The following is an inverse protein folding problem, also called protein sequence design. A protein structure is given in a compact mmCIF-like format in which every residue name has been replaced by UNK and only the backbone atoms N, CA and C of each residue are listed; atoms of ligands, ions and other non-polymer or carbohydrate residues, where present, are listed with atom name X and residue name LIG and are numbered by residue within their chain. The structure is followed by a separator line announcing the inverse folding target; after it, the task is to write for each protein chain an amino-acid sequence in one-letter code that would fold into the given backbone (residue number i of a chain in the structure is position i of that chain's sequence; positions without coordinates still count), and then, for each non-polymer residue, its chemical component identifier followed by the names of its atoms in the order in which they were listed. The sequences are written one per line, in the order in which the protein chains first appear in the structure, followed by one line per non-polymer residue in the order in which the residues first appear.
data_IF_804259373602
#
_entry.id   IF_804259373602
#
_cell.length_a   1.000
_cell.length_b   1.000
_cell.length_c   1.000
_cell.angle_alpha   90.00
_cell.angle_beta   90.00
_cell.angle_gamma   90.00
#
_symmetry.space_group_name_H-M   'P 1'
#
loop_
_entity.id
_entity.type
_entity.pdbx_description
1 polymer ?
#
# COMPACT_ATOMS: atom_id res chain seq x y z
N UNK A 1 -59.62 -40.63 68.25
CA UNK A 1 -59.16 -38.90 68.48
C UNK A 1 -58.33 -38.87 68.33
N UNK A 2 -58.17 -37.32 68.19
CA UNK A 2 -57.33 -35.83 67.59
C UNK A 2 -56.04 -36.14 67.76
N UNK A 3 -55.26 -36.38 66.97
CA UNK A 3 -53.97 -35.54 67.01
C UNK A 3 -53.61 -34.52 65.73
N UNK A 4 -53.02 -33.43 66.13
CA UNK A 4 -53.07 -31.90 65.73
C UNK A 4 -51.62 -32.26 64.77
N UNK A 5 -51.18 -31.38 63.77
CA UNK A 5 -51.51 -30.05 63.26
C UNK A 5 -50.94 -29.54 62.41
N UNK A 6 -51.00 -29.02 61.26
CA UNK A 6 -50.39 -28.36 60.00
C UNK A 6 -50.22 -26.73 59.73
N UNK A 7 -49.63 -25.97 60.43
CA UNK A 7 -49.99 -24.73 60.00
C UNK A 7 -49.38 -23.87 58.59
N UNK A 8 -50.69 -23.34 57.81
CA UNK A 8 -50.49 -22.84 56.95
C UNK A 8 -50.02 -21.57 57.18
N UNK A 9 -48.77 -20.59 56.79
CA UNK A 9 -48.61 -19.75 56.79
C UNK A 9 -48.04 -18.99 55.31
N UNK A 10 -48.57 -18.37 54.56
CA UNK A 10 -48.50 -17.60 53.05
C UNK A 10 -47.24 -16.85 53.33
N UNK A 11 -45.95 -16.55 52.92
CA UNK A 11 -45.13 -15.70 51.65
C UNK A 11 -44.94 -15.47 50.35
N UNK A 12 -46.03 -14.34 50.08
CA UNK A 12 -46.08 -14.33 48.64
C UNK A 12 -44.31 -13.31 49.16
N UNK A 13 -43.63 -14.03 47.31
CA UNK A 13 -42.84 -12.95 47.04
C UNK A 13 -43.01 -12.58 45.85
N UNK A 14 -43.71 -11.19 45.71
CA UNK A 14 -43.70 -10.14 44.19
C UNK A 14 -42.86 -10.40 43.18
N UNK A 15 -42.79 -10.55 41.64
CA UNK A 15 -42.44 -10.51 40.50
C UNK A 15 -42.66 -8.65 41.18
N UNK A 16 -41.00 -8.38 41.23
CA UNK A 16 -40.83 -6.39 41.36
C UNK A 16 -39.21 -6.69 40.51
N UNK A 17 -39.74 -5.98 39.18
CA UNK A 17 -38.84 -5.08 38.63
C UNK A 17 -37.23 -5.59 38.67
N UNK A 18 -36.41 -6.39 38.40
CA UNK A 18 -34.71 -6.14 38.19
C UNK A 18 -34.81 -7.16 36.95
N UNK A 19 -34.74 -6.13 36.03
CA UNK A 19 -33.86 -6.82 34.57
C UNK A 19 -32.93 -8.32 35.13
N UNK A 20 -33.85 -8.96 34.54
CA UNK A 20 -32.36 -10.27 34.05
C UNK A 20 -32.00 -9.49 32.19
N UNK A 21 -31.42 -8.44 32.42
CA UNK A 21 -30.07 -8.23 31.62
C UNK A 21 -29.28 -9.32 32.26
N UNK A 22 -28.52 -9.90 31.65
CA UNK A 22 -27.59 -10.83 32.00
C UNK A 22 -26.61 -9.44 31.10
N UNK A 23 -25.87 -8.73 31.76
CA UNK A 23 -25.48 -7.88 31.62
C UNK A 23 -23.46 -8.19 31.39
N UNK A 24 -23.77 -9.40 30.44
CA UNK A 24 -22.17 -9.48 29.65
C UNK A 24 -22.03 -8.46 28.25
N UNK A 25 -20.92 -8.26 28.25
CA UNK A 25 -20.41 -7.61 27.52
C UNK A 25 -20.52 -7.69 26.33
N UNK A 26 -21.70 -7.32 25.48
CA UNK A 26 -21.85 -7.41 24.07
C UNK A 26 -20.13 -7.80 23.77
N UNK A 27 -20.16 -8.67 22.91
CA UNK A 27 -18.38 -9.26 22.54
C UNK A 27 -18.12 -7.90 20.84
N UNK A 28 -17.39 -7.28 21.06
CA UNK A 28 -16.89 -6.63 20.48
C UNK A 28 -16.00 -6.88 18.67
N UNK A 29 -15.84 -8.27 18.87
CA UNK A 29 -15.70 -9.00 17.86
C UNK A 29 -16.42 -10.49 17.49
N UNK A 30 -16.43 -11.00 16.21
CA UNK A 30 -16.83 -12.40 15.84
C UNK A 30 -15.99 -13.33 16.86
N UNK A 31 -14.95 -13.22 16.67
CA UNK A 31 -13.88 -14.20 17.49
C UNK A 31 -13.72 -14.03 19.24
N UNK A 32 -14.60 -13.16 19.93
CA UNK A 32 -14.61 -13.06 20.90
C UNK A 32 -15.72 -13.70 21.24
N UNK A 33 -16.78 -13.16 20.89
CA UNK A 33 -18.26 -14.58 20.47
C UNK A 33 -17.64 -15.45 20.52
N UNK A 34 -17.56 -16.02 19.53
CA UNK A 34 -16.70 -17.56 19.07
C UNK A 34 -16.44 -18.17 20.56
N UNK A 35 -14.97 -17.60 21.06
CA UNK A 35 -14.38 -18.06 22.04
C UNK A 35 -15.05 -18.25 23.19
N UNK A 36 -16.25 -17.07 23.30
CA UNK A 36 -17.17 -17.55 24.74
C UNK A 36 -17.46 -18.84 24.67
N UNK A 37 -18.33 -19.16 23.28
CA UNK A 37 -19.09 -20.64 22.95
C UNK A 37 -18.61 -21.67 23.01
N UNK A 38 -17.06 -21.38 22.22
CA UNK A 38 -16.92 -22.75 22.60
C UNK A 38 -16.19 -22.96 23.80
N UNK A 39 -16.18 -22.56 24.36
CA UNK A 39 -15.53 -22.41 26.17
C UNK A 39 -16.73 -23.15 27.05
N UNK A 40 -18.32 -22.73 26.61
CA UNK A 40 -19.41 -23.12 27.31
C UNK A 40 -20.23 -24.68 26.53
N UNK A 41 -19.25 -24.70 25.26
CA UNK A 41 -19.62 -25.95 24.44
C UNK A 41 -18.83 -27.18 25.56
N UNK A 42 -17.37 -26.53 25.48
CA UNK A 42 -16.55 -27.30 26.16
C UNK A 42 -16.96 -27.94 27.95
N UNK A 43 -17.51 -27.58 28.36
CA UNK A 43 -17.54 -27.56 29.72
C UNK A 43 -19.17 -28.66 29.44
N UNK A 44 -19.96 -28.16 28.87
CA UNK A 44 -20.97 -28.94 28.29
C UNK A 44 -20.66 -30.71 27.82
N UNK A 45 -19.83 -30.63 27.17
CA UNK A 45 -18.86 -31.96 26.64
C UNK A 45 -18.17 -32.79 27.45
N UNK A 46 -17.89 -32.46 28.48
CA UNK A 46 -16.93 -32.88 29.73
C UNK A 46 -18.17 -33.23 30.39
N UNK A 47 -19.34 -32.87 30.95
CA UNK A 47 -20.55 -33.17 31.53
C UNK A 47 -21.13 -34.54 31.12
N UNK A 48 -21.14 -34.38 29.85
CA UNK A 48 -21.50 -35.61 28.91
C UNK A 48 -21.04 -36.77 29.25
N UNK A 49 -19.74 -36.93 29.15
CA UNK A 49 -18.45 -37.87 28.91
C UNK A 49 -18.46 -38.26 30.56
N UNK A 50 -18.31 -37.89 31.22
CA UNK A 50 -18.65 -38.07 32.90
C UNK A 50 -19.91 -39.12 33.41
N UNK A 51 -21.00 -38.82 32.61
CA UNK A 51 -22.35 -39.52 32.75
C UNK A 51 -21.90 -41.28 31.97
N UNK A 52 -21.48 -41.10 31.64
CA UNK A 52 -21.30 -42.75 30.41
C UNK A 52 -20.21 -43.51 31.50
N UNK A 53 -19.28 -43.11 32.03
CA UNK A 53 -18.93 -43.80 33.17
C UNK A 53 -19.50 -44.24 34.58
N UNK A 54 -20.62 -44.39 34.40
CA UNK A 54 -21.30 -44.55 35.54
C UNK A 54 -22.21 -46.21 35.11
N UNK A 55 -22.05 -46.08 34.33
CA UNK A 55 -22.76 -47.62 33.38
C UNK A 55 -22.25 -48.97 32.53
N UNK A 56 -20.70 -49.23 33.40
CA UNK A 56 -20.08 -50.41 33.27
C UNK A 56 -19.77 -50.82 35.00
N UNK A 57 -20.92 -51.34 35.09
CA UNK A 57 -20.95 -52.77 36.16
C UNK A 57 -21.68 -54.02 35.95
N UNK A 58 -21.35 -54.68 35.31
CA UNK A 58 -21.10 -56.03 35.74
C UNK A 58 -21.02 -57.36 34.31
N UNK A 59 -20.21 -58.34 34.93
CA UNK A 59 -20.09 -59.48 34.30
C UNK A 59 -21.26 -60.27 33.46
N UNK A 60 -21.12 -60.75 32.44
CA UNK A 60 -21.01 -62.17 32.04
C UNK A 60 -20.64 -62.71 30.28
N UNK A 61 -20.60 -63.39 29.95
CA UNK A 61 -19.89 -64.07 28.67
C UNK A 61 -20.62 -64.23 27.72
N UNK A 62 -20.48 -64.08 26.21
CA UNK A 62 -20.98 -64.48 24.81
C UNK A 62 -22.18 -64.48 24.44
N UNK A 63 -22.05 -63.08 23.66
CA UNK A 63 -23.03 -62.99 22.64
C UNK A 63 -22.20 -61.90 21.29
N UNK A 64 -22.50 -62.30 20.52
CA UNK A 64 -21.86 -61.73 19.34
C UNK A 64 -23.23 -60.77 19.32
N UNK A 65 -23.29 -59.72 19.41
CA UNK A 65 -24.60 -58.38 19.76
C UNK A 65 -23.89 -57.17 18.60
N UNK A 66 -24.24 -56.52 17.64
CA UNK A 66 -23.79 -55.80 16.85
C UNK A 66 -23.97 -54.05 17.48
N UNK A 67 -22.44 -53.79 18.47
CA UNK A 67 -22.42 -53.08 19.18
C UNK A 67 -21.76 -51.69 18.24
N UNK A 68 -22.36 -51.28 16.92
CA UNK A 68 -21.12 -49.99 16.22
C UNK A 68 -22.32 -49.22 15.98
N UNK A 69 -23.67 -49.22 16.32
CA UNK A 69 -24.80 -48.21 15.81
C UNK A 69 -24.98 -46.49 16.18
N UNK A 70 -24.90 -46.68 17.75
CA UNK A 70 -25.08 -45.81 18.62
C UNK A 70 -24.26 -44.91 18.53
N UNK A 71 -22.74 -44.82 18.76
CA UNK A 71 -21.63 -43.85 18.67
C UNK A 71 -21.43 -43.32 17.34
N UNK A 72 -22.03 -44.02 16.36
CA UNK A 72 -21.60 -43.53 14.83
C UNK A 72 -22.80 -42.99 14.48
N UNK A 73 -23.98 -42.55 15.18
CA UNK A 73 -25.11 -41.46 14.66
C UNK A 73 -25.02 -40.42 15.83
N UNK A 74 -24.59 -40.33 17.10
CA UNK A 74 -24.37 -39.40 18.02
C UNK A 74 -22.98 -38.44 17.04
N UNK A 75 -21.65 -39.39 16.36
CA UNK A 75 -20.44 -38.46 15.61
C UNK A 75 -20.88 -38.16 14.27
N UNK A 76 -21.99 -38.36 14.26
CA UNK A 76 -22.70 -37.72 12.54
C UNK A 76 -23.73 -36.31 13.16
N UNK A 77 -24.63 -36.13 14.46
CA UNK A 77 -25.19 -35.51 14.48
C UNK A 77 -23.94 -34.05 14.87
N UNK A 78 -23.50 -34.10 15.69
CA UNK A 78 -22.12 -33.78 15.89
C UNK A 78 -21.15 -32.82 14.81
N UNK A 79 -20.71 -33.78 14.11
CA UNK A 79 -20.25 -33.13 12.56
C UNK A 79 -21.57 -31.82 11.43
N UNK A 80 -22.57 -32.71 11.74
CA UNK A 80 -23.78 -31.56 11.14
C UNK A 80 -23.63 -30.50 12.00
N UNK A 81 -24.10 -30.33 12.91
CA UNK A 81 -24.43 -29.17 14.00
C UNK A 81 -23.05 -28.43 13.67
N UNK A 82 -21.62 -29.03 14.11
CA UNK A 82 -20.40 -27.91 13.65
C UNK A 82 -20.15 -27.68 12.60
N UNK A 83 -20.49 -28.20 11.26
CA UNK A 83 -20.51 -27.67 10.08
C UNK A 83 -21.84 -26.50 9.98
N UNK A 84 -22.92 -26.67 10.34
CA UNK A 84 -23.88 -25.69 10.03
C UNK A 84 -23.48 -24.64 10.76
N UNK A 85 -22.82 -24.63 12.38
CA UNK A 85 -22.46 -23.39 13.08
C UNK A 85 -21.00 -22.94 12.23
N UNK A 86 -20.39 -23.76 11.49
CA UNK A 86 -19.50 -22.75 10.64
C UNK A 86 -19.46 -22.64 9.72
N UNK A 87 -20.76 -22.71 8.86
CA UNK A 87 -21.52 -22.13 7.79
C UNK A 87 -22.23 -21.07 8.29
N UNK A 88 -22.79 -20.95 9.14
CA UNK A 88 -23.37 -19.59 9.73
C UNK A 88 -22.32 -18.82 10.29
N UNK A 89 -21.17 -19.06 11.08
CA UNK A 89 -20.16 -18.05 11.16
C UNK A 89 -19.47 -17.50 10.28
N UNK A 90 -19.25 -18.59 9.19
CA UNK A 90 -18.83 -17.88 7.52
C UNK A 90 -19.73 -17.04 6.81
N UNK A 91 -20.94 -17.04 6.97
CA UNK A 91 -21.97 -15.95 6.15
C UNK A 91 -21.77 -15.02 7.32
N UNK A 92 -21.95 -14.76 8.49
CA UNK A 92 -21.66 -13.24 9.59
C UNK A 92 -20.61 -13.04 9.37
N UNK A 93 -19.45 -13.54 9.28
CA UNK A 93 -18.04 -13.12 8.59
C UNK A 93 -18.08 -12.42 7.46
N UNK A 94 -18.58 -12.84 6.44
CA UNK A 94 -18.86 -12.25 5.25
C UNK A 94 -19.87 -11.28 4.88
N UNK A 95 -20.19 -11.22 6.27
CA UNK A 95 -21.24 -10.41 6.46
C UNK A 95 -20.71 -9.00 6.74
N UNK A 96 -19.94 -9.36 8.42
CA UNK A 96 -19.40 -8.35 8.67
C UNK A 96 -17.77 -7.68 7.83
N UNK A 97 -17.42 -8.41 7.24
CA UNK A 97 -16.03 -7.58 6.29
C UNK A 97 -16.76 -6.49 5.02
N UNK A 98 -17.89 -7.22 4.64
CA UNK A 98 -18.36 -6.56 3.73
C UNK A 98 -19.01 -5.19 4.13
N UNK A 99 -19.87 -4.87 5.51
CA UNK A 99 -20.41 -4.13 6.29
C UNK A 99 -19.36 -2.98 6.93
N UNK A 100 -17.64 -3.59 6.51
CA UNK A 100 -16.53 -3.36 7.54
C UNK A 100 -15.91 -2.18 6.08
N UNK A 101 -16.63 -3.15 4.83
CA UNK A 101 -15.75 -2.02 3.93
C UNK A 101 -17.03 -1.23 3.00
N UNK A 102 -18.11 -0.87 3.41
CA UNK A 102 -19.43 -0.35 2.85
C UNK A 102 -19.00 1.03 3.67
N UNK A 103 -18.77 0.85 5.03
CA UNK A 103 -18.01 1.93 5.78
C UNK A 103 -16.90 2.66 5.84
N UNK A 104 -15.69 1.97 4.95
CA UNK A 104 -15.07 2.33 4.00
C UNK A 104 -14.98 3.40 2.70
N UNK A 105 -15.20 4.32 2.31
CA UNK A 105 -15.28 5.08 1.06
C UNK A 105 -13.69 4.93 0.54
N UNK A 106 -13.60 3.71 0.17
CA UNK A 106 -12.51 3.39 -0.29
C UNK A 106 -12.04 4.44 -1.35
N UNK A 107 -12.81 4.64 -2.50
CA UNK A 107 -12.58 5.61 -3.84
C UNK A 107 -12.31 7.01 -3.22
N UNK A 108 -12.50 7.84 -1.89
CA UNK A 108 -11.98 8.75 -1.24
C UNK A 108 -11.05 8.50 -0.96
N UNK A 109 -10.45 7.35 0.35
CA UNK A 109 -9.24 7.22 0.24
C UNK A 109 -8.05 7.13 -0.45
N UNK A 110 -8.89 6.49 -1.77
CA UNK A 110 -7.92 6.13 -2.94
C UNK A 110 -7.65 7.21 -3.40
N UNK A 111 -8.26 8.04 -4.06
CA UNK A 111 -8.57 9.59 -4.49
C UNK A 111 -7.30 10.68 -3.68
N UNK A 112 -7.29 9.94 -2.56
CA UNK A 112 -6.62 11.75 -1.16
C UNK A 112 -5.51 10.83 -1.56
N UNK A 113 -5.03 9.44 -1.17
CA UNK A 113 -3.70 8.93 -1.50
C UNK A 113 -3.05 9.03 -3.48
N UNK A 114 -3.78 9.14 -4.09
CA UNK A 114 -3.09 9.24 -5.06
C UNK A 114 -2.90 10.98 -5.67
N UNK A 115 -3.64 11.95 -4.67
CA UNK A 115 -3.12 13.27 -5.09
C UNK A 115 -2.28 13.78 -4.47
N UNK A 116 -2.06 13.18 -3.10
CA UNK A 116 -0.58 12.97 -2.56
C UNK A 116 0.44 12.19 -3.26
N UNK A 117 0.70 11.31 -3.79
CA UNK A 117 1.31 10.80 -4.51
C UNK A 117 1.97 11.65 -5.84
N UNK A 118 0.96 12.08 -6.18
CA UNK A 118 1.48 13.19 -7.79
C UNK A 118 1.60 13.90 -7.71
N UNK A 119 1.14 14.64 -6.48
CA UNK A 119 1.42 16.74 -6.07
C UNK A 119 2.77 16.97 -5.52
N UNK A 120 3.15 15.98 -4.25
CA UNK A 120 3.74 16.16 -3.13
C UNK A 120 4.95 14.85 -3.10
N UNK A 121 4.59 13.32 -3.52
CA UNK A 121 5.51 12.25 -2.68
C UNK A 121 5.91 11.46 -4.26
N UNK A 122 6.08 12.09 -5.64
CA UNK A 122 6.84 11.26 -6.78
C UNK A 122 8.75 11.75 -6.33
N UNK A 123 9.08 12.82 -5.42
CA UNK A 123 9.99 13.67 -5.43
C UNK A 123 10.26 13.91 -4.20
N UNK A 124 10.89 14.20 -3.78
CA UNK A 124 11.41 15.42 -3.02
C UNK A 124 11.64 16.85 -3.60
N UNK A 125 10.24 17.44 -3.29
CA UNK A 125 9.74 18.80 -4.02
C UNK A 125 11.08 19.97 -3.46
N UNK A 126 10.95 21.03 -4.61
CA UNK A 126 11.74 22.38 -4.23
C UNK A 126 10.89 23.44 -4.29
N UNK A 127 10.22 23.92 -3.24
CA UNK A 127 9.24 24.95 -2.39
C UNK A 127 10.34 26.09 -2.34
N UNK A 128 11.16 26.20 -2.63
CA UNK A 128 12.13 27.65 -3.00
C UNK A 128 11.78 27.89 -4.19
N UNK A 129 11.35 27.40 -5.29
CA UNK A 129 11.03 27.76 -6.16
C UNK A 129 9.81 28.88 -6.51
N UNK A 130 9.81 30.08 -7.29
CA UNK A 130 8.36 30.71 -7.23
C UNK A 130 7.15 30.06 -7.75
N UNK A 131 7.03 28.94 -8.49
CA UNK A 131 5.97 28.61 -9.06
C UNK A 131 6.34 27.05 -9.50
N UNK A 132 4.73 26.63 -9.47
CA UNK A 132 4.87 25.20 -9.60
C UNK A 132 5.24 24.93 -10.92
N UNK A 133 5.58 23.46 -11.25
CA UNK A 133 6.06 23.01 -12.97
C UNK A 133 4.59 23.45 -13.81
N UNK A 134 5.14 24.00 -14.60
CA UNK A 134 4.19 24.58 -16.29
C UNK A 134 3.35 25.93 -15.80
N UNK A 135 4.11 26.65 -14.11
CA UNK A 135 3.50 27.81 -14.14
C UNK A 135 4.48 28.65 -14.38
N UNK A 136 4.03 29.85 -15.35
CA UNK A 136 4.92 31.35 -15.53
C UNK A 136 5.07 32.00 -14.39
N UNK A 137 6.30 32.72 -14.41
CA UNK A 137 6.25 33.88 -13.36
C UNK A 137 6.54 35.15 -13.98
N UNK A 138 5.38 35.86 -13.40
CA UNK A 138 5.47 37.54 -13.72
C UNK A 138 6.21 37.69 -13.32
N UNK A 139 7.58 38.38 -13.74
CA UNK A 139 8.62 39.19 -12.46
C UNK A 139 7.88 40.46 -12.07
N UNK A 140 7.04 40.91 -12.51
CA UNK A 140 6.89 42.48 -12.06
C UNK A 140 6.05 42.61 -10.93
N UNK A 141 4.78 41.07 -11.39
CA UNK A 141 3.75 41.43 -10.49
C UNK A 141 4.30 40.35 -9.17
N UNK A 142 5.60 39.79 -9.42
CA UNK A 142 5.58 38.09 -8.35
C UNK A 142 4.39 37.18 -8.57
N UNK A 143 4.00 37.01 -9.71
CA UNK A 143 2.51 36.33 -9.48
C UNK A 143 3.14 35.34 -10.68
N UNK A 144 2.44 34.21 -9.80
CA UNK A 144 2.56 32.59 -11.03
C UNK A 144 1.10 32.27 -11.97
N UNK A 145 1.62 32.44 -12.58
CA UNK A 145 0.07 31.91 -14.17
C UNK A 145 0.09 30.99 -14.60
N UNK A 146 -0.67 30.24 -14.35
CA UNK A 146 -1.41 28.82 -14.93
C UNK A 146 -1.11 28.87 -16.44
N UNK A 147 -0.88 27.93 -16.82
CA UNK A 147 -1.15 27.28 -18.31
C UNK A 147 -2.72 27.21 -18.85
N UNK A 148 -2.90 27.95 -20.10
CA UNK A 148 -4.27 28.02 -20.91
C UNK A 148 -5.03 26.72 -20.10
N UNK A 149 -4.65 25.64 -20.64
CA UNK A 149 -5.10 24.29 -20.12
C UNK A 149 -5.29 23.59 -19.17
N UNK A 150 -4.70 24.07 -17.92
CA UNK A 150 -4.65 24.09 -16.92
C UNK A 150 -6.13 23.71 -15.81
N UNK A 151 -6.08 22.27 -15.77
CA UNK A 151 -8.08 21.81 -15.14
C UNK A 151 -7.87 21.79 -13.76
N UNK A 152 -6.66 22.09 -12.76
CA UNK A 152 -7.12 21.77 -11.48
C UNK A 152 -8.09 23.16 -11.22
N UNK A 153 -8.70 22.68 -9.77
CA UNK A 153 -9.36 23.48 -9.18
C UNK A 153 -9.81 24.87 -8.75
N UNK A 154 -8.28 25.71 -8.92
CA UNK A 154 -8.15 26.69 -8.14
C UNK A 154 -7.49 27.67 -9.15
N UNK A 155 -7.45 29.18 -8.66
CA UNK A 155 -7.06 30.11 -9.58
C UNK A 155 -5.93 30.20 -10.65
N UNK A 156 -6.23 30.40 -11.99
CA UNK A 156 -5.04 30.65 -12.92
C UNK A 156 -4.01 31.71 -12.57
N UNK A 157 -3.93 32.42 -11.59
CA UNK A 157 -3.24 33.52 -11.16
C UNK A 157 -2.72 33.30 -10.00
N UNK A 158 -1.74 33.29 -9.13
CA UNK A 158 -1.20 33.05 -7.81
C UNK A 158 0.08 33.70 -7.24
N UNK A 159 0.56 34.27 -6.35
CA UNK A 159 1.32 34.75 -5.68
C UNK A 159 1.20 33.66 -4.60
N UNK A 160 2.65 33.16 -4.42
CA UNK A 160 3.53 31.98 -3.41
C UNK A 160 4.17 32.78 -2.77
N UNK A 161 4.71 33.96 -2.56
CA UNK A 161 6.25 34.73 -2.26
C UNK A 161 6.02 34.68 0.17
N UNK A 162 4.10 34.69 0.32
CA UNK A 162 3.94 34.61 1.25
C UNK A 162 3.27 33.29 2.16
N UNK A 163 3.78 31.74 1.24
CA UNK A 163 3.30 30.63 1.80
C UNK A 163 4.63 30.19 1.87
N UNK A 164 4.29 29.60 3.25
CA UNK A 164 5.50 28.67 3.90
C UNK A 164 5.26 26.79 2.63
N UNK A 165 6.14 26.33 3.05
CA UNK A 165 6.39 25.03 2.65
C UNK A 165 4.73 24.17 3.08
N UNK A 166 4.47 23.98 3.80
CA UNK A 166 3.66 23.48 4.47
C UNK A 166 2.42 24.29 3.86
N UNK A 167 2.27 25.15 3.78
CA UNK A 167 0.91 25.64 2.36
C UNK A 167 1.66 25.15 1.22
N UNK A 168 2.30 25.42 0.48
CA UNK A 168 2.59 24.86 -0.75
C UNK A 168 2.63 23.59 -0.24
N UNK A 169 2.57 22.44 0.33
CA UNK A 169 2.21 21.42 0.01
C UNK A 169 0.71 21.39 0.00
N UNK A 170 -0.08 21.71 0.74
CA UNK A 170 -1.46 22.07 0.95
C UNK A 170 -2.17 22.39 -0.18
N UNK A 171 -1.48 23.14 -1.11
CA UNK A 171 -2.20 23.75 -2.35
C UNK A 171 -1.88 22.92 -3.53
N UNK A 172 -0.25 22.07 -3.18
CA UNK A 172 -0.40 21.72 -4.67
C UNK A 172 -1.25 20.56 -4.33
N UNK A 173 -1.37 19.94 -3.32
CA UNK A 173 -2.42 18.52 -3.28
C UNK A 173 -4.22 18.91 -3.89
N UNK A 174 -4.48 20.21 -2.74
CA UNK A 174 -5.61 20.98 -3.63
C UNK A 174 -5.96 21.54 -5.03
N UNK A 175 -5.04 22.02 -5.01
CA UNK A 175 -4.94 22.87 -6.63
C UNK A 175 -4.57 22.09 -7.95
N UNK A 176 -4.01 20.52 -7.52
CA UNK A 176 -3.47 19.64 -8.48
C UNK A 176 -2.40 20.43 -9.52
N UNK A 177 -1.30 20.78 -8.67
CA UNK A 177 0.00 21.23 -8.82
C UNK A 177 1.01 20.72 -8.42
N UNK A 178 2.15 20.88 -9.22
CA UNK A 178 3.29 20.42 -8.28
C UNK A 178 4.60 21.04 -8.76
N UNK A 179 5.44 21.43 -7.51
CA UNK A 179 6.80 22.07 -7.74
C UNK A 179 7.56 21.02 -8.43
N UNK A 180 8.83 21.90 -9.13
CA UNK A 180 10.00 20.92 -9.63
C UNK A 180 10.42 20.06 -8.25
N UNK A 181 11.59 19.04 -8.67
CA UNK A 181 11.87 18.32 -7.52
C UNK A 181 13.53 18.55 -7.44
N UNK A 182 13.57 18.76 -5.90
CA UNK A 182 15.28 19.39 -5.77
C UNK A 182 16.31 18.96 -6.92
N UNK A 183 16.01 18.10 -7.35
CA UNK A 183 17.27 17.40 -7.95
C UNK A 183 16.54 17.43 -9.11
N UNK A 184 15.94 18.11 -9.99
CA UNK A 184 15.44 17.72 -11.19
C UNK A 184 15.94 19.08 -12.05
N UNK A 185 17.18 19.29 -12.34
CA UNK A 185 17.56 20.38 -13.41
C UNK A 185 16.51 20.65 -14.49
N UNK A 186 16.39 21.85 -15.17
CA UNK A 186 15.69 22.23 -16.09
C UNK A 186 16.20 21.36 -17.89
N UNK A 187 14.99 21.05 -18.01
CA UNK A 187 15.40 20.57 -19.43
C UNK A 187 16.47 21.65 -20.22
N UNK A 188 17.15 20.78 -21.18
CA UNK A 188 17.72 21.56 -22.18
C UNK A 188 17.14 21.76 -23.37
N UNK A 189 16.71 22.60 -23.78
CA UNK A 189 15.94 23.33 -24.68
C UNK A 189 16.86 23.09 -26.11
N UNK A 190 17.72 22.73 -26.02
CA UNK A 190 18.55 22.51 -27.25
C UNK A 190 18.69 20.41 -27.74
N UNK A 191 18.31 19.82 -26.72
CA UNK A 191 18.51 18.56 -26.80
C UNK A 191 17.39 18.29 -27.76
N UNK A 192 17.66 17.73 -28.70
CA UNK A 192 17.08 17.11 -30.22
C UNK A 192 16.22 15.90 -29.67
N UNK A 193 16.87 14.57 -28.96
CA UNK A 193 16.78 13.64 -28.14
C UNK A 193 17.03 13.09 -27.23
N UNK A 194 16.09 12.06 -26.79
CA UNK A 194 16.09 12.18 -25.28
C UNK A 194 17.60 11.76 -24.85
N UNK A 195 17.73 11.16 -23.42
CA UNK A 195 19.01 10.85 -23.25
C UNK A 195 18.97 9.29 -23.63
N UNK A 196 19.86 8.79 -23.91
CA UNK A 196 20.54 7.36 -24.86
C UNK A 196 19.56 6.76 -26.18
N UNK A 197 19.47 8.22 -26.32
CA UNK A 197 18.18 7.88 -27.81
C UNK A 197 19.28 8.70 -28.56
N UNK A 198 19.52 7.40 -29.95
CA UNK A 198 20.34 7.67 -30.89
C UNK A 198 19.57 8.59 -32.25
N UNK A 199 20.36 9.76 -32.47
CA UNK A 199 19.90 11.08 -33.42
C UNK A 199 20.36 10.28 -34.96
N UNK A 200 18.82 10.02 -35.67
CA UNK A 200 19.59 9.06 -36.97
C UNK A 200 19.26 10.69 -38.11
N UNK A 201 18.41 11.46 -37.89
CA UNK A 201 18.59 12.13 -39.07
C UNK A 201 18.43 14.06 -38.59
N UNK A 202 18.17 14.60 -38.92
CA UNK A 202 18.13 16.13 -38.32
C UNK A 202 17.08 16.21 -37.27
N UNK A 203 16.03 15.85 -36.66
CA UNK A 203 14.51 15.33 -36.31
C UNK A 203 14.49 13.93 -35.65
N UNK A 204 14.91 13.11 -36.46
CA UNK A 204 13.92 11.69 -35.67
C UNK A 204 15.35 11.33 -34.52
N UNK A 205 14.93 10.57 -34.15
CA UNK A 205 15.33 9.73 -32.81
C UNK A 205 14.82 8.31 -32.78
N UNK A 206 16.01 7.39 -32.27
CA UNK A 206 15.72 5.91 -32.24
C UNK A 206 16.51 5.85 -30.93
N UNK A 207 15.06 4.74 -30.17
CA UNK A 207 15.30 4.34 -28.82
C UNK A 207 16.42 3.36 -28.86
N UNK A 208 17.12 3.22 -27.84
CA UNK A 208 17.89 2.25 -27.18
C UNK A 208 17.23 0.71 -27.41
N UNK A 209 17.50 -0.21 -27.61
CA UNK A 209 17.08 -2.19 -27.70
C UNK A 209 16.45 -1.75 -26.49
N UNK A 210 16.90 -1.42 -25.12
CA UNK A 210 16.46 -1.39 -24.03
C UNK A 210 14.75 -0.88 -23.56
N UNK A 211 14.34 -0.16 -24.90
CA UNK A 211 13.27 0.58 -24.19
C UNK A 211 12.45 0.11 -24.41
N UNK A 212 11.80 -0.30 -23.20
CA UNK A 212 10.08 -0.90 -22.67
C UNK A 212 8.72 0.14 -22.92
N UNK A 213 9.05 1.14 -23.27
CA UNK A 213 7.82 2.51 -23.08
C UNK A 213 7.11 2.05 -23.98
N UNK A 214 5.20 2.66 -23.85
CA UNK A 214 4.52 2.26 -24.84
C UNK A 214 4.67 2.90 -26.23
N UNK A 215 5.57 4.24 -26.18
CA UNK A 215 5.67 5.21 -27.24
C UNK A 215 6.52 4.67 -28.18
N UNK A 216 6.57 5.11 -29.47
CA UNK A 216 7.20 4.20 -30.86
C UNK A 216 8.73 4.21 -30.25
N UNK A 217 9.76 3.30 -30.69
CA UNK A 217 11.20 3.43 -30.59
C UNK A 217 11.71 4.32 -31.34
N UNK A 218 10.96 4.87 -32.71
CA UNK A 218 11.51 5.83 -33.35
C UNK A 218 10.31 6.73 -33.73
N UNK A 219 11.18 8.13 -33.25
CA UNK A 219 10.16 9.46 -33.36
C UNK A 219 10.70 10.41 -33.52
N UNK A 220 10.60 11.70 -33.87
CA UNK A 220 10.78 12.81 -34.38
C UNK A 220 10.13 13.53 -33.12
N UNK A 221 10.85 14.38 -32.22
CA UNK A 221 10.59 16.03 -31.02
C UNK A 221 10.85 16.80 -31.91
N UNK A 222 11.43 17.32 -33.29
CA UNK A 222 11.34 18.65 -33.72
C UNK A 222 10.14 20.35 -33.39
N UNK A 223 10.49 21.02 -33.16
CA UNK A 223 9.62 22.16 -32.44
C UNK A 223 8.94 21.61 -31.20
N UNK A 224 9.35 20.81 -30.33
CA UNK A 224 8.10 20.44 -29.23
C UNK A 224 8.95 21.34 -28.13
N UNK A 225 8.36 22.03 -27.19
CA UNK A 225 8.49 23.11 -26.04
C UNK A 225 8.77 22.30 -24.93
N UNK A 226 9.58 23.20 -24.30
CA UNK A 226 9.83 22.08 -22.97
C UNK A 226 8.63 21.06 -22.14
N UNK A 227 7.25 21.85 -22.17
CA UNK A 227 6.02 20.76 -21.66
C UNK A 227 5.93 19.74 -22.51
N UNK A 228 5.77 20.18 -23.79
CA UNK A 228 5.76 18.73 -24.51
C UNK A 228 6.95 17.84 -24.19
N UNK A 229 8.01 18.43 -24.43
CA UNK A 229 9.36 17.67 -23.69
C UNK A 229 8.64 16.64 -22.21
N UNK A 230 8.90 17.47 -21.44
CA UNK A 230 8.33 16.80 -20.07
C UNK A 230 6.66 15.76 -20.33
N UNK A 231 6.18 16.32 -20.85
CA UNK A 231 5.01 15.64 -21.12
C UNK A 231 5.52 13.71 -21.43
N UNK A 232 6.32 13.85 -22.86
CA UNK A 232 6.96 12.69 -23.25
C UNK A 232 7.84 11.77 -22.17
N UNK A 233 8.29 12.82 -21.41
CA UNK A 233 9.22 12.08 -20.16
C UNK A 233 8.26 10.70 -19.25
N UNK A 234 7.05 11.56 -19.02
CA UNK A 234 6.07 11.33 -18.37
C UNK A 234 5.28 10.36 -19.14
N UNK A 235 5.09 10.08 -19.95
CA UNK A 235 3.90 9.05 -20.54
C UNK A 235 4.83 8.32 -21.49
N UNK A 236 5.92 8.57 -21.88
CA UNK A 236 7.09 7.69 -22.55
C UNK A 236 8.17 7.38 -21.64
N UNK A 237 8.33 7.10 -20.51
CA UNK A 237 9.28 7.17 -19.62
C UNK A 237 10.59 7.29 -20.23
N UNK A 238 10.47 8.39 -20.55
CA UNK A 238 11.85 9.09 -21.71
C UNK A 238 12.09 10.09 -20.30
N UNK A 239 13.68 10.05 -20.70
CA UNK A 239 14.53 11.68 -19.77
C UNK A 239 15.28 12.50 -21.46
N UNK A 240 14.74 13.77 -21.11
CA UNK A 240 15.88 14.44 -21.31
C UNK A 240 16.85 14.94 -21.38
N UNK A 241 18.08 15.23 -22.03
CA UNK A 241 19.40 15.83 -21.11
C UNK A 241 18.78 17.25 -20.28
N UNK A 242 19.57 17.10 -18.92
CA UNK A 242 19.15 18.14 -18.47
C UNK A 242 20.59 19.54 -18.41
N UNK A 243 20.36 21.07 -18.39
CA UNK A 243 21.05 22.18 -18.28
C UNK A 243 21.72 21.55 -17.03
N UNK A 244 22.97 21.50 -16.87
CA UNK A 244 23.99 21.60 -15.45
C UNK A 244 24.28 22.93 -15.42
N UNK A 245 24.17 23.41 -13.97
CA UNK A 245 24.82 24.48 -13.83
C UNK A 245 26.13 24.78 -13.54
N UNK A 246 26.90 25.61 -13.75
CA UNK A 246 28.17 25.27 -13.27
C UNK A 246 28.70 24.60 -12.14
N UNK A 247 27.81 24.69 -11.15
CA UNK A 247 28.46 24.19 -9.57
C UNK A 247 27.99 22.79 -9.42
N UNK A 248 27.05 22.20 -10.90
CA UNK A 248 26.91 20.71 -10.77
C UNK A 248 28.29 19.79 -11.54
N UNK A 249 28.93 20.54 -11.90
CA UNK A 249 30.54 20.45 -12.73
C UNK A 249 31.11 19.86 -11.62
N UNK A 250 31.45 20.61 -10.30
CA UNK A 250 32.12 20.63 -9.34
C UNK A 250 31.92 19.61 -8.12
N UNK A 251 30.88 19.30 -8.31
CA UNK A 251 30.84 18.46 -7.43
C UNK A 251 31.01 16.83 -7.74
N UNK A 252 30.77 16.75 -9.10
CA UNK A 252 31.75 15.35 -9.69
C UNK A 252 33.22 15.53 -9.74
N UNK A 253 33.14 16.54 -9.51
CA UNK A 253 35.26 16.12 -9.64
C UNK A 253 35.78 16.48 -7.90
N UNK A 254 34.99 16.59 -7.46
CA UNK A 254 35.09 15.78 -5.45
C UNK A 254 34.85 14.91 -5.48
N UNK A 255 35.10 13.69 -5.96
CA UNK A 255 35.23 12.57 -5.34
C UNK A 255 36.71 12.20 -3.76
N UNK A 256 36.71 11.74 -3.37
CA UNK A 256 37.60 11.77 -2.55
C UNK A 256 38.67 10.54 -3.29
N UNK A 257 39.75 10.93 -3.48
CA UNK A 257 40.71 9.59 -4.03
C UNK A 257 40.74 8.98 -3.00
N UNK A 258 40.25 7.75 -2.98
CA UNK A 258 40.86 6.43 -1.85
C UNK A 258 42.36 5.94 -2.31
N UNK A 259 43.19 6.39 -1.44
CA UNK A 259 44.65 5.86 -1.32
C UNK A 259 45.15 5.20 -2.71
N UNK A 260 46.34 5.84 -3.32
CA UNK A 260 47.28 5.50 -4.20
C UNK A 260 47.99 4.88 -3.60
N UNK A 261 47.85 3.33 -4.11
CA UNK A 261 49.46 2.26 -3.58
C UNK A 261 49.81 2.46 -4.83
N UNK A 262 51.28 2.94 -4.62
CA UNK A 262 51.85 2.94 -6.11
C UNK A 262 52.71 1.92 -6.19
N UNK A 263 52.34 1.72 -7.45
CA UNK A 263 53.29 0.00 -7.67
C UNK A 263 53.98 0.53 -9.31
N UNK A 264 55.40 0.54 -9.53
CA UNK A 264 56.38 0.97 -10.07
C UNK A 264 55.63 0.49 -11.85
N UNK A 265 56.49 1.52 -12.18
CA UNK A 265 56.45 1.51 -13.92
C UNK A 265 56.69 0.26 -14.66
N UNK A 266 55.71 -0.30 -15.60
CA UNK A 266 56.31 -1.18 -16.57
C UNK A 266 56.60 -0.97 -17.54
N UNK A 267 57.61 -1.20 -18.58
CA UNK A 267 57.94 -0.37 -19.64
C UNK A 267 57.21 -0.88 -20.75
N UNK A 268 57.47 -0.21 -21.83
CA UNK A 268 56.57 -0.51 -23.47
C UNK A 268 57.88 -0.83 -24.24
N UNK A 269 58.19 -1.89 -24.56
CA UNK A 269 58.84 -2.40 -25.80
C UNK A 269 58.00 -3.54 -26.00
N UNK A 270 58.10 -3.28 -27.79
CA UNK A 270 57.76 -3.90 -28.50
C UNK A 270 58.22 -5.33 -28.68
N UNK A 271 57.95 -6.90 -29.23
CA UNK A 271 57.76 -8.08 -28.99
C UNK A 271 58.11 -8.30 -30.55
N UNK A 272 58.94 -9.36 -31.12
CA UNK A 272 59.08 -9.66 -32.32
C UNK A 272 58.26 -11.15 -32.26
N UNK A 273 58.09 -11.69 -33.54
CA UNK A 273 57.37 -13.17 -33.63
C UNK A 273 57.74 -14.39 -33.51
N UNK A 274 59.03 -14.64 -32.53
CA UNK A 274 59.80 -15.18 -31.89
C UNK A 274 59.70 -14.77 -30.36
N UNK A 275 58.94 -13.86 -29.73
CA UNK A 275 58.72 -13.35 -27.85
C UNK A 275 59.24 -13.15 -27.60
N UNK A 276 60.92 -12.96 -28.40
CA UNK A 276 62.05 -12.01 -27.60
C UNK A 276 62.20 -10.35 -27.43
N UNK A 277 62.46 -9.70 -26.69
CA UNK A 277 62.49 -8.57 -26.53
C UNK A 277 63.45 -7.96 -27.67
N UNK A 278 63.33 -7.11 -28.80
CA UNK A 278 64.53 -5.99 -29.20
C UNK A 278 64.70 -4.89 -28.37
N UNK A 279 66.24 -4.51 -28.28
CA UNK A 279 66.18 -3.10 -27.85
C UNK A 279 66.28 -1.75 -28.98
N UNK A 280 65.48 -0.51 -28.56
CA UNK A 280 65.81 0.20 -29.29
C UNK A 280 66.69 1.56 -28.42
#
# INVERSE_FOLDING_TARGET
MRIYALAVGIAYVCCSTVNCVNNDPEPETPAEAITSDVKELSEQVDEVIESNEEDESSDDKDRETPVEEKPRKFERLYKNALNEAMEEGKEEYKKFERSAIEDLDIVEIASEHLKRYWYTGQCRRNYNRPCPNGWLLDNEASICVAPVDYQGPCEKRKDFSYMDEPARIQYAIRCHVSWPCVNDPPIDESATCPLEWTKLTGTVCIAPASYDGICPPIASFHGYSIKEKMEYERLCNLKWPRRISQSDLLVKSKRPHMGATQHPSSMSGAIDETGTMVPL
#
